data_IF_069436924330
#
_entry.id   IF_069436924330
#
_cell.length_a   1.000
_cell.length_b   1.000
_cell.length_c   1.000
_cell.angle_alpha   90.00
_cell.angle_beta   90.00
_cell.angle_gamma   90.00
#
_symmetry.space_group_name_H-M   'P 1'
#
loop_
_entity.id
_entity.type
_entity.pdbx_description
1 polymer ?
#
# COMPACT_ATOMS: atom_id res chain seq x y z
N UNK A 1 -9.89 18.59 22.37
CA UNK A 1 -9.18 19.28 23.48
C UNK A 1 -7.96 17.95 23.84
N UNK A 2 -7.29 18.27 24.48
CA UNK A 2 -6.25 16.89 25.22
C UNK A 2 -6.83 16.73 26.31
N UNK A 3 -7.04 15.21 26.62
CA UNK A 3 -7.55 14.72 27.91
C UNK A 3 -6.45 13.58 28.56
N UNK A 4 -7.05 13.21 29.62
CA UNK A 4 -6.26 12.51 30.33
C UNK A 4 -5.12 12.53 30.28
N UNK A 5 -4.83 11.50 30.25
CA UNK A 5 -2.68 11.22 30.44
C UNK A 5 -1.93 12.70 29.57
N UNK A 6 -2.50 12.91 28.55
CA UNK A 6 -1.97 14.09 27.34
C UNK A 6 -1.78 15.30 28.12
N UNK A 7 -3.25 15.34 28.59
CA UNK A 7 -3.07 17.13 29.31
C UNK A 7 -2.40 17.27 30.83
N UNK A 8 -2.43 16.19 31.63
CA UNK A 8 -1.26 16.48 32.64
C UNK A 8 0.09 16.36 32.16
N UNK A 9 0.33 15.48 31.08
CA UNK A 9 1.94 15.61 30.48
C UNK A 9 1.65 17.05 30.03
N UNK A 10 1.18 17.70 29.20
CA UNK A 10 1.39 18.97 28.40
C UNK A 10 1.47 20.19 29.36
N UNK A 11 0.19 19.86 30.50
CA UNK A 11 0.72 20.99 31.54
C UNK A 11 1.83 21.28 32.63
N UNK A 12 2.38 19.63 32.43
CA UNK A 12 4.15 20.06 33.20
C UNK A 12 4.70 20.47 32.29
N UNK A 13 4.93 19.34 30.84
CA UNK A 13 5.69 20.16 29.81
C UNK A 13 5.22 21.63 29.16
N UNK A 14 4.28 22.45 29.19
CA UNK A 14 4.39 23.79 29.06
C UNK A 14 4.56 24.86 30.37
N UNK A 15 4.64 24.54 31.08
CA UNK A 15 5.04 25.60 32.77
C UNK A 15 6.83 25.30 32.74
N UNK A 16 6.83 24.21 32.62
CA UNK A 16 8.94 24.02 32.22
C UNK A 16 9.09 24.77 31.16
N UNK A 17 8.57 24.90 29.93
CA UNK A 17 8.97 25.65 28.99
C UNK A 17 8.91 26.94 29.02
N UNK A 18 7.80 27.87 30.06
CA UNK A 18 7.47 28.88 30.46
C UNK A 18 8.88 29.11 31.21
N UNK A 19 8.94 28.79 32.00
CA UNK A 19 10.27 28.63 33.30
C UNK A 19 11.59 29.09 32.87
N UNK A 20 11.24 28.22 31.24
CA UNK A 20 12.60 28.32 30.63
C UNK A 20 13.12 29.42 29.73
N UNK A 21 11.92 30.29 29.97
CA UNK A 21 11.89 31.97 29.01
C UNK A 21 11.23 31.13 27.63
N UNK A 22 10.70 30.00 27.08
CA UNK A 22 10.21 29.56 26.07
C UNK A 22 8.89 29.89 25.67
N UNK A 23 8.09 31.01 24.46
CA UNK A 23 6.93 31.04 24.35
C UNK A 23 6.35 29.60 23.44
N UNK A 24 5.45 29.68 24.81
CA UNK A 24 4.39 28.47 24.03
C UNK A 24 3.03 28.80 23.14
N UNK A 25 3.89 28.88 22.14
CA UNK A 25 2.93 28.98 21.11
C UNK A 25 2.04 27.57 20.37
N UNK A 26 1.39 28.01 19.39
CA UNK A 26 1.41 26.20 18.60
C UNK A 26 2.13 25.65 18.28
N UNK A 27 3.25 26.16 17.57
CA UNK A 27 4.56 25.28 16.58
C UNK A 27 5.00 24.73 17.83
N UNK A 28 5.42 25.44 19.21
CA UNK A 28 6.11 24.80 19.96
C UNK A 28 5.27 23.66 20.74
N UNK A 29 4.05 23.98 21.04
CA UNK A 29 2.79 22.52 21.57
C UNK A 29 3.22 21.37 20.19
N UNK A 30 3.39 21.70 19.01
CA UNK A 30 2.77 20.60 17.96
C UNK A 30 4.16 19.90 18.08
N UNK A 31 5.35 20.71 18.06
CA UNK A 31 6.95 19.78 18.12
C UNK A 31 7.03 18.90 19.40
N UNK A 32 6.56 19.67 20.51
CA UNK A 32 6.51 18.80 22.10
C UNK A 32 6.09 17.44 21.72
N UNK A 33 4.37 17.90 21.06
CA UNK A 33 3.69 16.46 21.04
C UNK A 33 4.23 15.68 20.42
N UNK A 34 4.68 16.26 19.24
CA UNK A 34 5.35 15.00 18.01
C UNK A 34 6.40 14.57 18.57
N UNK A 35 7.68 14.91 19.60
CA UNK A 35 8.40 14.48 20.29
C UNK A 35 7.94 13.36 21.28
N UNK A 36 6.90 13.24 21.76
CA UNK A 36 6.66 13.08 23.35
C UNK A 36 6.04 11.42 22.45
N UNK A 37 4.75 11.54 21.44
CA UNK A 37 3.92 10.61 21.37
C UNK A 37 3.85 10.10 19.95
N UNK A 38 5.27 10.99 18.72
CA UNK A 38 5.56 10.11 17.57
C UNK A 38 7.28 10.24 17.77
N UNK A 39 7.89 9.75 18.08
CA UNK A 39 9.25 9.48 18.46
C UNK A 39 10.02 8.97 17.01
N UNK A 40 11.32 9.35 16.36
CA UNK A 40 11.80 9.38 15.77
C UNK A 40 11.83 7.88 15.36
N UNK A 41 12.11 6.75 16.09
CA UNK A 41 11.88 5.00 15.50
C UNK A 41 10.69 5.33 15.04
N UNK A 42 9.69 5.13 15.31
CA UNK A 42 7.63 5.22 14.75
C UNK A 42 7.99 6.10 13.61
N UNK A 43 8.57 7.23 13.45
CA UNK A 43 8.61 7.83 12.36
C UNK A 43 9.42 7.29 11.37
N UNK A 44 10.32 6.92 11.39
CA UNK A 44 11.67 6.23 10.70
C UNK A 44 10.51 4.54 10.14
N UNK A 45 10.19 4.40 11.30
CA UNK A 45 9.63 2.84 11.37
C UNK A 45 8.03 3.21 9.90
N UNK A 46 7.30 4.11 9.95
CA UNK A 46 6.19 4.89 9.50
C UNK A 46 6.87 5.23 7.87
N UNK A 47 7.68 5.83 7.74
CA UNK A 47 7.99 6.39 6.79
C UNK A 47 8.80 4.61 5.59
N UNK A 48 9.70 3.98 6.69
CA UNK A 48 10.42 2.69 5.85
C UNK A 48 9.43 1.59 5.16
N UNK A 49 8.33 1.42 6.24
CA UNK A 49 6.61 1.03 5.61
C UNK A 49 5.68 1.82 4.45
N UNK A 50 6.09 3.02 4.52
CA UNK A 50 5.14 3.94 3.11
C UNK A 50 6.38 3.51 1.83
N UNK A 51 7.64 3.62 2.37
CA UNK A 51 8.94 3.76 1.28
C UNK A 51 8.90 1.95 0.61
N UNK A 52 8.10 0.97 1.58
CA UNK A 52 8.16 -0.32 1.11
C UNK A 52 7.00 -0.69 0.41
N UNK A 53 5.39 0.29 0.78
CA UNK A 53 4.36 0.35 0.13
C UNK A 53 4.24 -0.20 -1.36
N UNK A 54 3.98 -1.51 -1.68
CA UNK A 54 3.57 -1.31 -2.79
C UNK A 54 1.93 -2.43 -3.04
N UNK A 55 1.51 -2.34 -4.15
CA UNK A 55 0.20 -2.84 -4.27
C UNK A 55 -0.24 -4.44 -3.98
N UNK A 56 1.06 -4.99 -3.86
CA UNK A 56 0.69 -6.05 -3.46
C UNK A 56 -0.85 -6.90 -3.97
N UNK A 57 -1.48 -7.65 -3.18
CA UNK A 57 -2.77 -7.77 -3.67
C UNK A 57 -3.89 -6.82 -3.41
N UNK A 58 -3.53 -5.29 -3.10
CA UNK A 58 -4.63 -5.07 -2.69
C UNK A 58 -5.69 -4.16 -4.10
N UNK A 59 -6.71 -3.76 -4.34
CA UNK A 59 -7.71 -2.54 -5.10
C UNK A 59 -6.36 -1.67 -5.14
N UNK A 60 -6.62 -1.45 -6.24
CA UNK A 60 -5.76 -0.08 -6.56
C UNK A 60 -6.47 1.13 -5.61
N UNK A 61 -8.00 1.31 -5.16
CA UNK A 61 -8.33 2.30 -4.37
C UNK A 61 -7.64 1.80 -2.84
N UNK A 62 -7.95 0.59 -2.26
CA UNK A 62 -7.67 0.24 -1.28
C UNK A 62 -5.95 0.58 -1.12
N UNK A 63 -4.92 0.74 -1.83
CA UNK A 63 -3.64 0.84 -2.03
C UNK A 63 -3.42 2.58 -2.39
N UNK A 64 -4.50 3.40 -2.74
CA UNK A 64 -4.62 4.13 -2.69
C UNK A 64 -4.93 5.25 -1.58
N UNK A 65 -5.88 4.62 -0.73
CA UNK A 65 -5.90 4.83 0.87
C UNK A 65 -5.11 4.44 1.74
N UNK A 66 -4.24 3.48 1.61
CA UNK A 66 -3.61 3.23 2.18
C UNK A 66 -1.85 4.37 2.08
N UNK A 67 -1.84 4.28 0.83
CA UNK A 67 -0.30 5.55 0.37
C UNK A 67 -0.72 6.74 0.79
N UNK A 68 -1.92 7.16 1.26
CA UNK A 68 -2.51 8.66 1.58
C UNK A 68 -2.46 8.71 2.99
N UNK A 69 -2.66 7.73 3.89
CA UNK A 69 -2.42 7.08 4.81
C UNK A 69 -1.23 7.46 5.14
N UNK A 70 -0.16 6.64 4.95
CA UNK A 70 1.22 6.67 5.35
C UNK A 70 1.86 7.97 4.79
N UNK A 71 1.33 8.71 3.62
CA UNK A 71 1.95 9.83 3.36
C UNK A 71 1.87 11.33 4.01
N UNK A 72 1.02 10.54 5.64
CA UNK A 72 0.55 11.80 5.93
C UNK A 72 1.91 11.76 7.27
N UNK A 73 2.55 10.92 7.45
CA UNK A 73 3.56 10.59 8.91
C UNK A 73 5.29 10.75 8.04
N UNK A 74 5.25 11.41 6.25
CA UNK A 74 6.30 11.32 5.69
C UNK A 74 6.50 12.67 5.85
N UNK A 75 8.03 12.91 6.61
CA UNK A 75 8.23 14.15 7.19
C UNK A 75 8.54 15.22 5.93
N UNK A 76 9.12 14.85 5.48
CA UNK A 76 10.25 15.52 4.19
C UNK A 76 8.83 15.80 3.48
N UNK A 77 9.09 16.92 2.40
CA UNK A 77 7.96 17.55 1.67
C UNK A 77 7.93 16.79 0.32
N UNK A 78 6.77 15.94 -0.12
CA UNK A 78 6.33 15.56 -0.60
C UNK A 78 5.97 16.07 -1.75
N UNK A 79 6.66 16.49 -3.12
CA UNK A 79 6.74 17.17 -4.47
C UNK A 79 4.82 16.61 -4.95
N UNK A 80 4.39 16.74 -5.40
CA UNK A 80 3.28 16.35 -6.28
C UNK A 80 3.61 15.33 -7.10
N UNK A 81 4.57 15.91 -8.00
CA UNK A 81 4.87 15.00 -9.13
C UNK A 81 5.58 13.61 -8.02
N UNK A 82 6.66 13.40 -7.14
CA UNK A 82 7.22 12.61 -6.56
C UNK A 82 6.10 11.77 -5.90
N UNK A 83 5.19 12.02 -5.43
CA UNK A 83 3.69 11.42 -4.84
C UNK A 83 3.25 10.48 -6.20
N UNK A 84 2.85 11.19 -7.03
CA UNK A 84 2.70 10.61 -8.45
C UNK A 84 3.73 8.91 -8.62
N UNK A 85 4.40 9.21 -9.13
CA UNK A 85 5.99 8.27 -9.46
C UNK A 85 5.99 7.44 -8.29
N UNK A 86 5.76 8.01 -7.12
CA UNK A 86 6.15 6.75 -6.16
C UNK A 86 5.13 5.77 -6.07
N UNK A 87 3.36 6.06 -6.30
CA UNK A 87 2.59 5.25 -6.32
C UNK A 87 2.40 4.94 -7.28
N UNK A 88 2.93 5.25 -8.82
CA UNK A 88 2.97 4.62 -10.05
C UNK A 88 4.08 3.43 -9.64
N UNK A 89 5.25 3.61 -8.81
CA UNK A 89 6.06 2.74 -9.24
C UNK A 89 5.65 1.09 -8.14
N UNK A 90 4.84 1.60 -7.20
CA UNK A 90 4.19 0.87 -6.43
C UNK A 90 3.02 0.02 -7.12
N UNK A 91 2.53 0.26 -7.78
CA UNK A 91 1.75 -0.36 -8.46
C UNK A 91 1.88 -1.47 -8.90
N UNK A 92 1.00 -3.13 -9.30
CA UNK A 92 1.06 -4.36 -10.03
C UNK A 92 1.99 -3.89 -11.10
N UNK A 93 2.66 -5.22 -11.54
CA UNK A 93 3.49 -4.98 -12.65
C UNK A 93 2.63 -4.73 -14.53
N UNK A 94 1.79 -5.48 -14.39
CA UNK A 94 0.40 -5.32 -15.07
C UNK A 94 0.25 -3.94 -15.36
N UNK A 95 -0.13 -3.57 -14.30
CA UNK A 95 -1.10 -1.81 -13.97
C UNK A 95 0.01 -0.94 -14.79
N UNK A 96 1.14 -1.00 -13.77
CA UNK A 96 2.60 -0.28 -13.82
C UNK A 96 2.57 -0.04 -15.20
N UNK A 97 3.28 -0.94 -16.11
CA UNK A 97 3.39 -1.09 -17.33
C UNK A 97 2.49 -0.17 -18.49
N UNK A 98 1.27 -0.10 -17.87
CA UNK A 98 -0.04 0.86 -18.95
C UNK A 98 0.17 2.21 -18.23
N UNK A 99 0.07 2.52 -17.06
CA UNK A 99 0.38 3.32 -16.46
C UNK A 99 1.22 4.76 -15.97
N UNK A 100 2.33 3.96 -16.12
CA UNK A 100 3.45 5.15 -15.80
C UNK A 100 3.62 5.49 -17.21
N UNK A 101 4.11 4.88 -18.46
CA UNK A 101 3.72 5.64 -19.87
C UNK A 101 3.19 6.65 -19.84
N UNK A 102 2.45 6.87 -19.18
CA UNK A 102 1.20 7.87 -19.49
C UNK A 102 1.48 9.11 -18.52
N UNK A 103 2.69 9.05 -18.21
CA UNK A 103 3.22 10.53 -17.81
C UNK A 103 2.57 11.32 -16.45
N UNK A 104 1.01 10.87 -15.76
CA UNK A 104 0.07 11.52 -15.21
C UNK A 104 0.84 11.98 -14.06
N UNK A 105 0.81 13.74 -14.05
CA UNK A 105 1.65 14.14 -12.89
C UNK A 105 0.30 14.64 -11.78
N UNK A 106 -1.48 14.76 -12.13
CA UNK A 106 -1.89 14.77 -11.30
C UNK A 106 -2.42 13.29 -10.17
N UNK A 107 -2.54 13.09 -8.86
CA UNK A 107 -2.64 12.04 -8.00
C UNK A 107 -3.77 11.12 -8.21
N UNK A 108 -5.07 12.36 -8.31
CA UNK A 108 -6.19 11.49 -8.41
C UNK A 108 -6.94 11.00 -10.17
N UNK A 109 -6.22 11.46 -10.80
CA UNK A 109 -6.28 11.33 -12.29
C UNK A 109 -5.48 9.86 -12.29
N UNK A 110 -4.26 10.18 -11.66
CA UNK A 110 -3.50 8.45 -11.66
C UNK A 110 -4.01 7.22 -11.30
N UNK A 111 -5.09 7.18 -9.57
CA UNK A 111 -5.49 6.22 -9.32
C UNK A 111 -6.90 6.22 -10.09
N UNK A 112 -7.49 7.03 -10.76
CA UNK A 112 -8.58 6.76 -11.48
C UNK A 112 -7.94 6.01 -12.98
N UNK A 113 -6.93 6.26 -13.52
CA UNK A 113 -6.50 5.38 -14.56
C UNK A 113 -6.07 4.42 -13.90
N UNK A 114 -5.39 4.29 -12.96
CA UNK A 114 -4.95 3.28 -12.79
C UNK A 114 -6.34 1.38 -12.18
N UNK A 115 -7.55 2.39 -11.88
CA UNK A 115 -8.65 1.62 -11.61
C UNK A 115 -9.41 1.19 -13.16
N UNK A 116 -9.32 2.10 -13.82
CA UNK A 116 -10.11 1.59 -15.13
C UNK A 116 -8.66 0.27 -15.67
N UNK A 117 -7.98 0.58 -15.59
CA UNK A 117 -6.85 -0.65 -15.95
C UNK A 117 -7.00 -1.86 -15.09
N UNK A 118 -7.47 -1.68 -14.13
CA UNK A 118 -7.12 -2.82 -12.65
C UNK A 118 -8.75 -3.55 -13.19
N UNK A 119 -9.65 -2.64 -13.91
CA UNK A 119 -11.23 -3.17 -13.90
C UNK A 119 -11.02 -4.08 -15.40
N UNK A 120 -10.32 -3.81 -16.00
CA UNK A 120 -10.16 -4.37 -17.50
C UNK A 120 -9.33 -5.84 -17.86
N UNK A 121 -8.54 -5.60 -17.01
CA UNK A 121 -7.34 -6.69 -16.21
C UNK A 121 -8.63 -7.77 -15.47
N UNK A 122 -9.10 -7.20 -15.00
CA UNK A 122 -10.09 -8.48 -14.06
C UNK A 122 -11.36 -9.01 -14.70
N UNK A 123 -11.60 -8.25 -16.45
CA UNK A 123 -12.81 -8.87 -17.20
C UNK A 123 -11.61 -10.34 -18.09
N UNK A 124 -10.80 -10.14 -18.12
CA UNK A 124 -9.90 -10.71 -19.42
C UNK A 124 -9.32 -12.05 -17.98
N UNK A 125 -9.59 -12.20 -17.23
CA UNK A 125 -8.68 -13.83 -16.14
C UNK A 125 -10.14 -14.86 -16.37
N UNK A 126 -10.12 -15.89 -16.72
CA UNK A 126 -10.52 -16.22 -16.55
C UNK A 126 -10.93 -17.05 -15.24
N UNK A 127 -12.32 -16.92 -14.84
CA UNK A 127 -13.00 -17.35 -13.28
C UNK A 127 -12.24 -18.84 -13.16
N UNK A 128 -11.46 -19.35 -12.63
CA UNK A 128 -11.13 -20.73 -12.35
C UNK A 128 -12.22 -20.89 -11.14
N UNK A 129 -13.54 -21.15 -11.37
CA UNK A 129 -14.64 -21.74 -10.40
C UNK A 129 -14.11 -23.00 -9.98
N UNK A 130 -13.73 -22.94 -8.52
CA UNK A 130 -13.55 -23.94 -7.67
C UNK A 130 -15.08 -24.48 -7.37
N UNK A 131 -15.15 -25.88 -8.21
CA UNK A 131 -16.54 -26.47 -8.51
C UNK A 131 -15.94 -27.94 -8.28
N UNK A 132 -15.69 -28.68 -7.71
CA UNK A 132 -16.44 -30.05 -7.81
C UNK A 132 -17.72 -29.94 -6.36
N UNK A 133 -18.13 -31.45 -6.82
CA UNK A 133 -18.07 -32.48 -7.35
C UNK A 133 -19.45 -33.11 -8.09
N UNK A 134 -19.02 -34.17 -9.07
CA UNK A 134 -19.70 -35.22 -9.56
C UNK A 134 -19.54 -36.05 -10.46
N UNK A 135 -19.48 -37.35 -10.56
CA UNK A 135 -19.99 -38.50 -11.08
C UNK A 135 -18.74 -39.46 -11.12
N UNK A 136 -18.90 -40.52 -10.46
CA UNK A 136 -18.39 -41.85 -10.47
C UNK A 136 -18.95 -43.14 -11.76
N UNK A 137 -18.16 -43.69 -11.87
CA UNK A 137 -17.99 -45.20 -13.04
C UNK A 137 -18.06 -44.78 -14.08
N UNK A 138 -17.27 -45.53 -15.07
CA UNK A 138 -16.79 -46.68 -15.51
C UNK A 138 -16.06 -47.23 -16.27
N UNK A 139 -14.91 -48.60 -15.65
CA UNK A 139 -14.50 -49.13 -16.65
C UNK A 139 -13.93 -48.83 -18.06
N UNK A 140 -12.62 -49.34 -18.97
CA UNK A 140 -12.73 -49.35 -20.15
C UNK A 140 -11.55 -49.67 -20.28
N UNK A 141 -10.82 -51.10 -20.45
CA UNK A 141 -9.75 -51.40 -21.57
C UNK A 141 -8.55 -51.39 -21.74
N UNK A 142 -7.70 -51.56 -20.76
CA UNK A 142 -6.47 -51.85 -20.95
C UNK A 142 -5.87 -52.89 -21.80
N UNK A 143 -6.44 -53.15 -23.04
CA UNK A 143 -5.40 -54.42 -23.62
C UNK A 143 -5.15 -54.24 -25.39
N UNK A 144 -4.21 -53.95 -25.29
CA UNK A 144 -2.81 -54.41 -26.66
C UNK A 144 -2.83 -52.91 -27.76
N UNK A 145 -1.89 -52.43 -28.25
CA UNK A 145 -0.81 -53.46 -28.75
C UNK A 145 0.35 -52.98 -29.28
N UNK A 146 1.24 -52.98 -29.88
CA UNK A 146 2.14 -54.71 -30.99
C UNK A 146 3.25 -54.74 -30.81
N UNK A 147 3.80 -55.75 -30.80
CA UNK A 147 5.48 -55.84 -31.56
C UNK A 147 5.96 -54.83 -32.20
N UNK A 148 7.26 -54.51 -31.61
CA UNK A 148 8.12 -54.30 -32.81
C UNK A 148 9.34 -55.22 -33.16
N UNK A 149 9.49 -56.39 -33.74
CA UNK A 149 10.22 -57.44 -34.22
C UNK A 149 11.61 -56.95 -34.87
N UNK A 150 12.77 -57.43 -34.32
CA UNK A 150 14.11 -57.38 -35.21
C UNK A 150 14.54 -56.02 -35.69
N UNK A 151 16.29 -56.08 -35.03
CA UNK A 151 17.74 -56.66 -35.70
C UNK A 151 18.36 -56.59 -34.83
N UNK A 152 19.57 -57.41 -34.42
CA UNK A 152 19.76 -58.30 -35.18
C UNK A 152 20.53 -59.71 -34.17
#
# INVERSE_FOLDING_TARGET
>A
MLTGEAEHWWRGTSQMLIDRGVVVDWVCFKRAFLEKYFPESVRRAREAEFMRLQQGEMLVTEYAMRFEHLARFYTQAISKAWKCRMFGEGLKYDLRRVVVPMAITKFPALVEKANVVERLESVGKPVKTVGGPAGSKSSGGSQRKPYDRTQQ
#
